data_IF_269340917753
#
_entry.id   IF_269340917753
#
_cell.length_a   1.000
_cell.length_b   1.000
_cell.length_c   1.000
_cell.angle_alpha   90.00
_cell.angle_beta   90.00
_cell.angle_gamma   90.00
#
_symmetry.space_group_name_H-M   'P 1'
#
loop_
_entity.id
_entity.type
_entity.pdbx_description
1 polymer ?
#
# COMPACT_ATOMS: atom_id res chain seq x y z
N UNK A 1 -6.54 -18.33 62.35
CA UNK A 1 -7.91 -18.20 61.43
C UNK A 1 -7.80 -16.91 60.61
N UNK A 2 -7.29 -16.85 59.46
CA UNK A 2 -7.43 -15.67 59.09
C UNK A 2 -8.56 -14.99 58.68
N UNK A 3 -8.43 -13.99 59.08
CA UNK A 3 -9.36 -12.52 58.55
C UNK A 3 -9.20 -12.06 57.24
N UNK A 4 -10.38 -12.23 56.72
CA UNK A 4 -10.30 -11.91 54.74
C UNK A 4 -9.72 -10.20 54.92
N UNK A 5 -8.66 -9.59 54.28
CA UNK A 5 -9.04 -8.12 53.69
C UNK A 5 -9.57 -8.12 52.20
N UNK A 6 -10.65 -7.56 52.52
CA UNK A 6 -11.52 -7.16 51.15
C UNK A 6 -11.05 -6.04 50.42
N UNK A 7 -10.15 -6.31 49.78
CA UNK A 7 -9.42 -4.77 48.70
C UNK A 7 -10.55 -4.67 47.43
N UNK A 8 -10.85 -3.41 47.84
CA UNK A 8 -12.04 -2.56 47.30
C UNK A 8 -11.17 -1.81 45.66
N UNK A 9 -10.85 -2.44 44.54
CA UNK A 9 -10.18 -1.63 43.44
C UNK A 9 -11.08 -0.64 43.29
N UNK A 10 -11.17 0.64 43.29
CA UNK A 10 -11.51 1.68 42.48
C UNK A 10 -11.19 1.77 40.92
N UNK A 11 -12.01 1.06 39.89
CA UNK A 11 -11.70 1.63 38.71
C UNK A 11 -11.65 2.93 38.24
N UNK A 12 -10.34 3.75 38.16
CA UNK A 12 -10.37 4.85 37.88
C UNK A 12 -10.47 4.81 36.55
N UNK A 13 -11.94 5.32 36.13
CA UNK A 13 -12.42 6.56 35.16
C UNK A 13 -11.71 7.03 34.71
N UNK A 14 -10.66 6.94 33.47
CA UNK A 14 -10.24 8.47 32.59
C UNK A 14 -11.41 8.79 32.11
N UNK A 15 -11.87 10.17 32.72
CA UNK A 15 -12.80 11.02 31.13
C UNK A 15 -12.63 10.84 29.81
N UNK A 16 -13.38 10.22 28.77
CA UNK A 16 -13.06 10.33 27.48
C UNK A 16 -13.16 11.99 27.52
N UNK A 17 -12.48 13.06 26.94
CA UNK A 17 -13.13 14.10 26.61
C UNK A 17 -14.00 14.18 25.46
N UNK A 18 -14.72 14.71 25.19
CA UNK A 18 -16.02 14.90 24.06
C UNK A 18 -15.36 14.56 22.75
N UNK A 19 -15.42 14.17 21.84
CA UNK A 19 -14.70 14.59 20.49
C UNK A 19 -14.99 15.20 19.85
N UNK A 20 -14.48 16.36 19.75
CA UNK A 20 -14.66 17.24 18.31
C UNK A 20 -13.70 16.84 17.40
N UNK A 21 -15.14 16.87 16.09
CA UNK A 21 -14.32 16.51 14.58
C UNK A 21 -13.66 17.90 14.49
N UNK A 22 -12.47 18.58 14.26
CA UNK A 22 -12.29 19.59 14.31
C UNK A 22 -11.59 19.55 12.65
N UNK A 23 -12.53 20.30 11.61
CA UNK A 23 -12.33 20.22 10.08
C UNK A 23 -11.29 21.35 10.41
N UNK A 24 -10.25 20.65 8.67
CA UNK A 24 -9.13 21.64 9.05
C UNK A 24 -9.46 23.08 8.25
N UNK A 25 -9.83 24.32 8.94
CA UNK A 25 -10.16 25.41 8.21
C UNK A 25 -9.13 26.00 7.01
N UNK A 26 -9.72 26.56 6.28
CA UNK A 26 -8.98 26.88 4.56
C UNK A 26 -8.16 27.96 4.75
N UNK A 27 -8.04 28.76 5.35
CA UNK A 27 -7.24 29.88 5.90
C UNK A 27 -6.19 29.47 6.94
N UNK A 28 -5.74 28.28 6.87
CA UNK A 28 -4.68 27.90 8.26
C UNK A 28 -3.71 27.92 6.88
N UNK A 29 -2.43 28.18 7.76
CA UNK A 29 -1.01 28.35 7.61
C UNK A 29 -0.36 26.71 7.40
N UNK A 30 0.86 26.39 5.88
CA UNK A 30 1.47 25.57 6.52
C UNK A 30 2.30 25.54 7.64
N UNK A 31 2.31 26.62 8.24
CA UNK A 31 3.78 26.83 9.17
C UNK A 31 2.89 26.13 10.38
N UNK A 32 1.26 26.57 10.16
CA UNK A 32 0.25 26.36 11.54
C UNK A 32 0.37 24.46 11.66
N UNK A 33 -0.06 24.08 10.01
CA UNK A 33 -0.15 22.42 10.15
C UNK A 33 1.19 21.89 10.45
N UNK A 34 2.22 22.41 9.89
CA UNK A 34 3.62 21.93 10.66
C UNK A 34 3.73 22.10 12.16
N UNK A 35 3.31 22.77 12.80
CA UNK A 35 3.49 23.00 14.09
C UNK A 35 2.36 21.74 14.67
N UNK A 36 1.00 21.75 14.35
CA UNK A 36 0.09 20.81 14.75
C UNK A 36 0.73 19.66 14.86
N UNK A 37 1.60 18.95 13.46
CA UNK A 37 2.07 17.41 13.27
C UNK A 37 3.13 17.27 13.88
N UNK A 38 3.80 18.45 14.55
CA UNK A 38 4.75 18.44 15.58
C UNK A 38 4.16 17.68 17.01
N UNK A 39 3.42 18.76 17.31
CA UNK A 39 2.58 18.56 18.65
C UNK A 39 1.80 17.25 18.51
N UNK A 40 1.12 16.52 17.75
CA UNK A 40 0.46 15.62 17.24
C UNK A 40 1.46 14.30 17.79
N UNK A 41 2.55 14.40 17.01
CA UNK A 41 3.75 13.28 17.49
C UNK A 41 4.11 13.08 18.84
N UNK A 42 4.20 14.20 18.92
CA UNK A 42 4.97 14.63 20.50
C UNK A 42 4.03 13.61 21.42
N UNK A 43 2.78 13.73 21.31
CA UNK A 43 1.93 13.32 22.52
C UNK A 43 1.46 11.74 22.24
N UNK A 44 2.40 11.00 21.87
CA UNK A 44 2.75 9.80 21.45
C UNK A 44 1.33 9.45 20.22
N UNK A 45 1.51 7.89 20.18
CA UNK A 45 1.40 7.11 18.82
C UNK A 45 -0.59 7.11 18.73
N UNK A 46 -1.26 7.77 19.30
CA UNK A 46 -3.05 7.97 19.25
C UNK A 46 -3.69 8.78 17.95
N UNK A 47 -2.60 9.78 17.81
CA UNK A 47 -2.92 10.60 16.56
C UNK A 47 -2.60 10.45 15.19
N UNK A 48 -2.76 9.29 14.77
CA UNK A 48 -2.38 8.95 13.61
C UNK A 48 -2.67 9.00 12.37
N UNK A 49 -4.63 9.04 12.92
CA UNK A 49 -5.60 9.36 11.64
C UNK A 49 -5.40 11.21 11.22
N UNK A 50 -5.70 12.11 12.60
CA UNK A 50 -5.41 13.56 12.23
C UNK A 50 -4.32 13.94 11.62
N UNK A 51 -2.83 13.14 12.14
CA UNK A 51 -1.82 13.36 10.71
C UNK A 51 -2.09 13.46 9.38
N UNK A 52 -2.68 12.45 8.90
CA UNK A 52 -2.67 11.99 7.93
C UNK A 52 -4.01 13.06 7.30
N UNK A 53 -5.07 13.50 7.89
CA UNK A 53 -5.50 14.64 7.43
C UNK A 53 -5.01 15.88 7.04
N UNK A 54 -4.01 16.24 8.26
CA UNK A 54 -3.62 17.26 7.83
C UNK A 54 -2.07 17.18 6.90
N UNK A 55 -1.59 16.04 6.54
CA UNK A 55 -0.66 15.08 5.49
C UNK A 55 -1.68 15.48 4.23
N UNK A 56 -3.24 15.29 4.07
CA UNK A 56 -3.79 14.66 2.72
C UNK A 56 -3.62 16.84 2.56
N UNK A 57 -4.31 17.43 3.66
CA UNK A 57 -4.37 19.33 3.15
C UNK A 57 -3.89 19.77 2.51
N UNK A 58 -2.49 19.39 3.09
CA UNK A 58 -1.23 20.55 2.73
C UNK A 58 -1.06 20.02 0.96
N UNK A 59 -0.63 18.74 1.17
CA UNK A 59 -0.74 17.95 -0.22
C UNK A 59 -1.85 18.51 -1.39
N UNK A 60 -3.05 18.15 -0.64
CA UNK A 60 -4.55 18.45 -2.03
C UNK A 60 -4.30 20.16 -2.51
N UNK A 61 -4.00 21.11 -1.28
CA UNK A 61 -4.03 22.63 -1.12
C UNK A 61 -2.64 22.95 -1.79
N UNK A 62 -1.87 21.84 -1.85
CA UNK A 62 -0.58 22.41 -3.07
C UNK A 62 0.45 23.85 -1.39
N UNK A 63 0.35 23.38 0.06
CA UNK A 63 0.65 24.73 0.20
C UNK A 63 2.26 24.73 0.91
N UNK A 64 3.00 23.66 0.73
CA UNK A 64 4.27 23.64 0.45
C UNK A 64 4.57 23.92 -0.68
N UNK A 65 3.96 24.18 -1.86
CA UNK A 65 4.39 24.70 -3.18
C UNK A 65 4.24 26.42 -3.06
N UNK A 66 2.96 26.96 -2.57
CA UNK A 66 2.82 28.40 -2.42
C UNK A 66 3.83 29.03 -1.28
N UNK A 67 4.38 28.00 -0.12
CA UNK A 67 5.31 28.72 0.59
C UNK A 67 6.73 28.61 0.43
N UNK A 68 6.87 28.45 -1.20
CA UNK A 68 8.46 28.13 -2.03
C UNK A 68 9.30 26.58 -2.05
N UNK A 69 8.49 25.52 -1.00
CA UNK A 69 8.81 24.39 -1.60
C UNK A 69 8.88 24.02 -2.99
N UNK A 70 9.94 23.12 -3.74
CA UNK A 70 9.57 22.39 -4.55
C UNK A 70 8.34 20.92 -4.53
N UNK A 71 7.77 20.89 -3.43
CA UNK A 71 6.92 19.87 -3.72
C UNK A 71 6.97 19.33 -2.15
N UNK A 72 5.36 18.86 -1.64
CA UNK A 72 5.17 18.65 -0.57
C UNK A 72 6.39 17.64 0.54
N UNK A 73 6.68 17.02 -0.19
CA UNK A 73 7.67 15.78 0.14
C UNK A 73 9.30 16.92 0.20
N UNK A 74 9.58 17.18 -0.20
CA UNK A 74 10.40 18.45 -0.11
C UNK A 74 10.65 19.18 1.30
N UNK A 75 9.02 19.65 1.55
CA UNK A 75 8.88 20.08 2.91
C UNK A 75 8.69 19.11 4.19
N UNK A 76 7.91 18.21 3.98
CA UNK A 76 8.31 17.80 5.21
C UNK A 76 9.52 16.75 5.10
N UNK A 77 10.40 16.49 4.21
CA UNK A 77 12.28 16.03 4.54
C UNK A 77 12.80 17.08 5.15
N UNK A 78 12.73 18.47 4.61
CA UNK A 78 13.91 19.78 5.68
C UNK A 78 13.06 20.15 6.76
N UNK A 79 11.78 20.09 6.92
CA UNK A 79 10.60 20.92 8.04
C UNK A 79 10.19 20.02 9.46
N UNK A 80 9.90 18.75 8.92
CA UNK A 80 9.25 17.61 9.47
C UNK A 80 10.40 16.83 9.63
N UNK A 81 11.96 17.07 9.20
CA UNK A 81 13.13 15.55 9.62
C UNK A 81 12.58 14.47 10.89
N UNK A 82 12.07 14.75 11.47
CA UNK A 82 11.66 13.29 12.98
C UNK A 82 10.76 12.57 12.17
N UNK A 83 10.11 13.03 11.00
CA UNK A 83 8.29 12.37 10.62
C UNK A 83 9.01 11.78 9.67
N UNK A 84 8.74 10.66 9.60
CA UNK A 84 8.95 9.85 8.04
C UNK A 84 7.70 9.98 7.17
N UNK A 85 8.13 10.62 5.96
CA UNK A 85 7.03 10.96 4.59
C UNK A 85 6.42 10.18 4.69
N UNK A 86 6.47 8.35 4.72
CA UNK A 86 6.43 7.23 4.61
C UNK A 86 5.27 6.88 5.70
N UNK A 87 5.66 7.58 6.84
CA UNK A 87 4.58 6.80 7.80
C UNK A 87 3.56 8.32 7.54
N UNK A 88 3.69 9.65 7.09
CA UNK A 88 2.76 10.30 6.80
C UNK A 88 1.57 9.97 5.69
N UNK A 89 2.25 9.54 4.37
CA UNK A 89 1.40 9.01 3.64
C UNK A 89 0.45 7.46 3.80
N UNK A 90 1.15 7.03 4.39
CA UNK A 90 0.61 6.02 5.08
C UNK A 90 -1.06 6.30 5.71
N UNK A 91 -0.66 7.16 6.69
CA UNK A 91 -1.52 7.83 7.36
C UNK A 91 -3.09 8.70 6.78
N UNK A 92 -2.17 9.39 5.41
CA UNK A 92 -3.26 10.23 5.04
C UNK A 92 -4.08 9.05 4.10
N UNK A 93 -3.43 8.03 3.40
CA UNK A 93 -4.04 6.62 2.84
C UNK A 93 -5.56 6.21 3.38
N UNK A 94 -5.05 6.05 4.90
CA UNK A 94 -6.31 5.59 6.08
C UNK A 94 -6.82 6.84 6.19
N UNK A 95 -6.60 8.30 6.05
CA UNK A 95 -7.57 9.35 6.93
C UNK A 95 -8.51 9.71 5.70
N UNK A 96 -8.56 9.31 4.19
CA UNK A 96 -8.76 9.08 3.02
C UNK A 96 -10.03 8.06 3.17
N UNK A 97 -9.61 7.13 3.72
CA UNK A 97 -10.75 5.57 3.26
C UNK A 97 -11.45 5.42 4.45
N UNK A 98 -11.38 6.06 5.91
CA UNK A 98 -11.52 5.11 6.93
C UNK A 98 -12.11 6.88 7.70
N UNK A 99 -13.12 6.65 8.87
CA UNK A 99 -13.22 8.06 9.44
C UNK A 99 -12.17 7.71 11.09
N UNK A 100 -12.08 8.65 11.69
CA UNK A 100 -11.54 8.68 12.68
C UNK A 100 -11.95 7.04 13.81
N UNK A 101 -13.08 7.68 13.87
CA UNK A 101 -13.89 6.45 15.07
C UNK A 101 -13.36 4.82 14.64
N UNK A 102 -13.06 4.58 13.26
CA UNK A 102 -12.43 3.66 12.19
C UNK A 102 -11.45 3.07 12.94
N UNK A 103 -10.61 4.45 12.17
CA UNK A 103 -8.90 4.07 12.54
C UNK A 103 -8.43 4.00 14.12
N UNK A 104 -9.67 4.75 15.39
CA UNK A 104 -9.44 4.23 16.22
C UNK A 104 -9.69 3.05 17.00
N UNK A 105 -11.05 1.97 16.38
CA UNK A 105 -11.15 0.83 16.50
C UNK A 105 -10.22 0.40 16.25
N UNK A 106 -9.77 0.02 15.02
CA UNK A 106 -8.87 -0.97 14.23
C UNK A 106 -6.64 -0.59 14.22
N UNK A 107 -7.00 0.61 14.63
CA UNK A 107 -5.63 1.21 14.16
C UNK A 107 -5.06 1.12 13.07
N UNK A 108 -4.96 2.50 12.54
CA UNK A 108 -4.43 3.31 11.34
C UNK A 108 -3.15 1.91 10.49
N UNK A 109 -2.39 1.32 11.16
CA UNK A 109 -1.35 0.18 10.49
C UNK A 109 -2.31 -0.96 10.00
N UNK A 110 -2.96 -1.62 11.36
CA UNK A 110 -3.85 -2.33 10.62
C UNK A 110 -4.81 -1.99 9.52
N UNK A 111 -5.34 -1.02 9.63
CA UNK A 111 -6.46 -0.33 8.60
C UNK A 111 -4.77 0.01 6.61
N UNK A 112 -4.17 -0.08 7.20
CA UNK A 112 -3.47 0.27 5.90
C UNK A 112 -3.11 -0.92 5.60
N UNK A 113 -2.29 -1.98 5.94
CA UNK A 113 -2.38 -3.57 4.81
C UNK A 113 -3.49 -4.01 5.22
N UNK A 114 -4.83 -3.63 5.22
CA UNK A 114 -6.36 -3.99 4.61
C UNK A 114 -6.51 -3.15 3.58
N UNK A 115 -6.57 -2.03 3.08
CA UNK A 115 -5.90 -1.31 2.56
C UNK A 115 -5.16 -2.07 1.33
N UNK A 116 -3.80 -2.28 1.66
CA UNK A 116 -3.25 -2.78 0.57
C UNK A 116 -3.86 -4.61 0.42
N UNK A 117 -4.45 -5.14 0.99
CA UNK A 117 -4.68 -6.66 1.08
C UNK A 117 -5.97 -6.46 -0.49
N UNK A 118 -6.86 -5.77 -0.20
CA UNK A 118 -7.79 -5.40 -0.69
C UNK A 118 -7.57 -5.24 -2.58
N UNK A 119 -6.45 -4.27 -2.60
CA UNK A 119 -5.99 -3.91 -3.68
C UNK A 119 -5.15 -5.22 -4.46
N UNK A 120 -4.88 -5.74 -3.56
CA UNK A 120 -3.86 -6.95 -4.15
C UNK A 120 -4.99 -7.93 -4.34
N UNK A 121 -6.00 -8.42 -3.89
CA UNK A 121 -7.40 -9.15 -3.98
C UNK A 121 -8.14 -8.59 -4.86
N UNK A 122 -8.56 -7.42 -5.45
CA UNK A 122 -9.39 -7.19 -5.83
C UNK A 122 -10.99 -6.73 -4.76
N UNK A 123 -10.76 -6.58 -3.41
CA UNK A 123 -12.08 -7.05 -2.47
C UNK A 123 -12.39 -5.83 -2.70
N UNK A 124 -14.04 -5.25 -2.51
CA UNK A 124 -13.99 -4.35 -2.23
C UNK A 124 -14.37 -4.27 -0.40
N UNK A 125 -13.96 -2.79 -0.23
CA UNK A 125 -14.10 -3.07 1.50
C UNK A 125 -15.59 -1.81 1.58
N UNK A 126 -16.16 -2.27 2.82
CA UNK A 126 -17.39 -1.34 3.01
C UNK A 126 -16.35 -0.66 4.49
N UNK A 127 -15.57 0.55 4.33
CA UNK A 127 -15.25 1.81 4.41
C UNK A 127 -15.69 2.29 5.65
N UNK A 128 -17.40 2.13 6.17
CA UNK A 128 -17.75 2.38 7.27
C UNK A 128 -17.61 1.29 8.59
N UNK A 129 -17.82 -0.04 7.76
CA UNK A 129 -18.05 -0.93 9.02
C UNK A 129 -17.06 -1.73 8.32
N UNK A 130 -15.37 -1.73 8.28
CA UNK A 130 -14.73 -2.87 7.87
C UNK A 130 -14.13 -4.03 8.83
N UNK A 131 -14.95 -4.05 10.17
CA UNK A 131 -14.77 -5.33 10.92
C UNK A 131 -15.19 -6.92 10.14
N UNK A 132 -16.39 -6.50 9.73
CA UNK A 132 -16.89 -8.10 9.05
C UNK A 132 -16.34 -8.67 7.99
N UNK A 133 -15.00 -7.64 7.30
CA UNK A 133 -14.52 -8.16 6.06
C UNK A 133 -13.89 -9.51 6.02
N UNK A 134 -13.91 -10.68 4.85
CA UNK A 134 -13.09 -12.02 4.96
C UNK A 134 -11.83 -11.80 4.72
N UNK A 135 -11.08 -12.15 5.71
CA UNK A 135 -9.58 -12.63 5.37
C UNK A 135 -9.58 -14.04 5.33
N UNK A 136 -8.20 -14.16 4.15
CA UNK A 136 -7.96 -15.14 4.21
C UNK A 136 -6.16 -15.38 5.06
N UNK A 137 -6.66 -16.10 6.32
CA UNK A 137 -5.62 -15.79 7.19
C UNK A 137 -4.65 -17.33 7.33
N UNK A 138 -3.32 -17.45 7.34
CA UNK A 138 -2.45 -18.67 7.03
C UNK A 138 -2.07 -18.47 8.72
N UNK A 139 -1.91 -19.67 9.30
CA UNK A 139 -1.94 -20.19 10.31
C UNK A 139 0.00 -20.62 10.35
N UNK A 140 0.22 -21.00 11.35
CA UNK A 140 1.80 -21.00 11.77
C UNK A 140 2.50 -22.35 10.98
N UNK A 141 1.70 -23.04 10.42
CA UNK A 141 1.69 -24.59 9.67
C UNK A 141 1.07 -24.31 7.91
N UNK A 142 0.89 -23.41 7.92
CA UNK A 142 0.30 -22.67 6.94
C UNK A 142 -0.91 -23.09 5.65
N UNK A 143 -1.71 -23.87 6.62
CA UNK A 143 -2.97 -23.91 6.53
C UNK A 143 -3.75 -22.37 6.54
N UNK A 144 -4.81 -22.37 5.77
CA UNK A 144 -5.79 -20.70 5.60
C UNK A 144 -6.96 -21.05 6.63
N UNK A 145 -7.22 -20.13 7.06
CA UNK A 145 -8.70 -20.25 7.34
C UNK A 145 -9.36 -18.78 7.15
N UNK A 146 -10.58 -18.60 6.87
CA UNK A 146 -11.51 -17.45 6.70
C UNK A 146 -11.77 -16.45 8.13
N UNK A 147 -11.44 -15.52 8.37
CA UNK A 147 -11.88 -14.57 9.38
C UNK A 147 -12.24 -13.41 9.51
N UNK A 148 -13.09 -12.81 10.10
CA UNK A 148 -13.28 -11.34 10.02
C UNK A 148 -12.20 -10.49 10.18
N UNK A 149 -12.13 -9.64 9.69
CA UNK A 149 -10.82 -8.91 9.55
C UNK A 149 -10.68 -7.80 11.36
N UNK A 150 -12.09 -7.33 11.55
CA UNK A 150 -12.02 -7.07 13.32
C UNK A 150 -11.72 -8.23 13.95
N UNK A 151 -11.42 -9.41 13.90
CA UNK A 151 -10.61 -10.40 14.34
C UNK A 151 -8.92 -10.65 14.06
N UNK A 152 -8.63 -10.12 12.99
CA UNK A 152 -7.35 -10.49 12.81
C UNK A 152 -6.28 -9.13 13.63
N UNK A 153 -5.17 -9.79 13.86
CA UNK A 153 -4.33 -8.97 14.35
C UNK A 153 -3.19 -8.36 13.02
N UNK A 154 -2.39 -7.22 13.39
CA UNK A 154 -1.96 -6.73 11.92
C UNK A 154 -1.01 -7.80 11.93
N UNK A 155 -0.26 -8.50 12.41
CA UNK A 155 0.73 -9.21 11.81
C UNK A 155 0.01 -10.47 11.40
N UNK A 156 -1.50 -10.96 11.74
CA UNK A 156 -1.92 -12.04 10.70
C UNK A 156 -2.44 -10.86 9.45
N UNK A 157 -2.43 -10.24 9.51
CA UNK A 157 -3.46 -9.42 8.13
C UNK A 157 -1.79 -9.29 7.48
N UNK A 158 -0.73 -9.17 7.61
CA UNK A 158 0.67 -9.24 6.87
C UNK A 158 1.05 -10.40 6.70
N UNK A 159 0.75 -11.69 7.28
CA UNK A 159 1.04 -12.90 7.03
C UNK A 159 0.16 -13.19 5.36
N UNK A 160 -1.16 -12.49 5.67
CA UNK A 160 -2.15 -13.06 4.38
C UNK A 160 -1.94 -12.15 3.15
N UNK A 161 -1.42 -10.96 3.83
CA UNK A 161 -0.82 -10.16 2.82
C UNK A 161 0.59 -10.47 2.18
N UNK A 162 1.49 -11.30 2.37
CA UNK A 162 2.52 -11.29 2.27
C UNK A 162 2.34 -12.98 1.36
N UNK A 163 1.25 -13.42 1.57
CA UNK A 163 0.99 -14.76 0.91
C UNK A 163 -0.03 -14.55 -0.31
N UNK A 164 -0.70 -13.72 -0.44
CA UNK A 164 -1.23 -12.83 -1.39
C UNK A 164 0.17 -12.60 -2.40
N UNK A 165 1.32 -11.93 -2.06
CA UNK A 165 1.79 -11.36 -3.01
C UNK A 165 2.85 -12.83 -3.21
N UNK A 166 2.99 -13.71 -2.58
CA UNK A 166 4.02 -14.35 -2.82
C UNK A 166 3.55 -15.10 -4.15
N UNK A 167 4.74 -15.25 -4.86
CA UNK A 167 4.81 -15.99 -6.72
C UNK A 167 3.63 -17.61 -6.39
N UNK A 168 2.80 -17.35 -7.21
CA UNK A 168 2.04 -18.90 -6.59
C UNK A 168 3.52 -20.08 -6.98
N UNK A 169 3.99 -19.55 -7.66
CA UNK A 169 5.29 -21.16 -7.86
C UNK A 169 6.74 -20.91 -7.30
N UNK A 170 7.67 -21.47 -6.97
CA UNK A 170 8.67 -21.22 -6.25
C UNK A 170 9.77 -21.87 -7.14
N UNK A 171 8.73 -22.43 -8.26
CA UNK A 171 9.85 -22.51 -9.52
C UNK A 171 9.52 -21.21 -10.73
N UNK A 172 11.04 -20.88 -10.56
CA UNK A 172 11.70 -20.54 -11.34
C UNK A 172 11.54 -20.00 -12.69
N UNK A 173 10.79 -19.19 -13.49
CA UNK A 173 10.02 -19.31 -15.23
C UNK A 173 11.59 -20.04 -15.77
N UNK A 174 10.94 -20.88 -17.18
CA UNK A 174 12.33 -20.76 -17.74
C UNK A 174 13.20 -19.72 -18.70
N UNK A 175 13.86 -20.02 -18.35
CA UNK A 175 14.80 -18.87 -18.95
C UNK A 175 14.22 -18.25 -20.46
N UNK A 176 13.63 -19.39 -21.25
CA UNK A 176 13.37 -18.89 -22.49
C UNK A 176 12.10 -18.43 -22.81
N UNK A 177 11.20 -18.24 -21.56
CA UNK A 177 9.54 -17.82 -21.19
C UNK A 177 10.31 -16.62 -20.39
N UNK A 178 10.59 -16.46 -19.88
CA UNK A 178 11.42 -15.01 -19.49
C UNK A 178 11.89 -13.84 -20.58
N UNK A 179 12.93 -14.39 -21.45
CA UNK A 179 13.50 -13.85 -22.69
C UNK A 179 12.32 -13.26 -23.82
N UNK A 180 11.54 -14.53 -23.84
CA UNK A 180 10.08 -13.76 -24.64
C UNK A 180 9.57 -13.24 -24.19
N UNK A 181 9.08 -13.01 -22.81
CA UNK A 181 8.64 -11.99 -22.25
C UNK A 181 9.30 -10.04 -22.18
N UNK A 182 10.39 -10.46 -21.56
CA UNK A 182 11.21 -9.41 -21.98
C UNK A 182 11.31 -8.82 -23.16
N UNK A 183 11.41 -9.85 -24.66
CA UNK A 183 10.95 -9.12 -25.70
C UNK A 183 9.87 -8.37 -25.99
N UNK A 184 9.01 -9.08 -25.93
CA UNK A 184 6.94 -8.25 -25.56
C UNK A 184 7.31 -7.21 -24.82
N UNK A 185 7.78 -7.33 -24.00
CA UNK A 185 7.93 -5.85 -22.85
C UNK A 185 8.89 -5.00 -23.35
N UNK A 186 9.80 -4.87 -24.35
CA UNK A 186 10.83 -3.70 -25.00
C UNK A 186 9.84 -3.09 -26.24
N UNK A 187 8.80 -4.51 -27.04
CA UNK A 187 8.67 -3.93 -28.03
C UNK A 187 7.16 -3.06 -28.04
N UNK A 188 6.78 -3.78 -26.63
CA UNK A 188 5.41 -2.91 -26.14
C UNK A 188 6.25 -1.56 -25.75
N UNK A 189 7.29 -0.82 -25.01
CA UNK A 189 7.95 -0.11 -24.37
C UNK A 189 8.02 0.87 -25.44
N UNK A 190 8.89 0.21 -26.93
CA UNK A 190 9.22 1.07 -27.64
C UNK A 190 8.35 2.04 -28.31
N UNK A 191 6.90 1.57 -28.78
CA UNK A 191 5.72 2.22 -29.40
C UNK A 191 4.94 3.27 -27.93
N UNK A 192 5.21 2.67 -26.50
CA UNK A 192 4.66 3.46 -25.89
C UNK A 192 5.70 4.09 -24.57
N UNK A 193 6.67 5.45 -25.50
CA UNK A 193 7.65 6.01 -24.12
C UNK A 193 7.02 6.47 -23.33
N UNK A 194 7.86 6.44 -21.62
CA UNK A 194 6.83 6.97 -20.73
C UNK A 194 7.24 8.70 -20.68
N UNK A 195 5.76 9.52 -20.76
CA UNK A 195 5.86 11.01 -20.60
C UNK A 195 4.71 11.42 -21.72
N UNK A 196 3.87 10.92 -22.19
CA UNK A 196 2.97 11.46 -22.72
C UNK A 196 1.09 11.17 -21.86
N UNK A 197 0.72 10.65 -20.67
CA UNK A 197 -0.24 10.45 -19.90
C UNK A 197 -0.35 8.89 -20.23
N UNK A 198 0.40 8.14 -20.55
CA UNK A 198 -0.02 6.80 -21.07
C UNK A 198 0.42 6.26 -19.64
N UNK A 199 -0.14 5.50 -18.72
CA UNK A 199 0.09 5.15 -17.29
C UNK A 199 0.37 3.29 -17.79
N UNK A 200 1.11 2.88 -18.59
CA UNK A 200 1.36 1.53 -19.52
C UNK A 200 2.49 0.73 -18.26
N UNK A 201 1.90 0.06 -17.93
CA UNK A 201 2.72 -0.87 -16.88
C UNK A 201 2.22 -2.58 -17.71
N UNK A 202 3.80 -2.71 -17.66
CA UNK A 202 3.82 -3.99 -18.23
C UNK A 202 4.17 -4.95 -17.31
N UNK A 203 4.05 -6.12 -16.71
CA UNK A 203 4.58 -7.15 -15.70
C UNK A 203 4.64 -8.27 -16.27
N UNK A 204 5.40 -8.98 -15.99
CA UNK A 204 5.80 -10.47 -16.11
C UNK A 204 5.22 -11.13 -14.59
N UNK A 205 4.33 -12.13 -14.18
CA UNK A 205 4.23 -12.72 -13.70
C UNK A 205 4.47 -14.49 -13.28
N UNK A 206 4.64 -15.23 -12.55
CA UNK A 206 4.62 -16.42 -12.25
C UNK A 206 3.06 -17.04 -11.96
N UNK A 207 2.37 -17.38 -12.86
CA UNK A 207 1.08 -18.32 -12.28
C UNK A 207 1.26 -19.97 -12.71
N UNK A 208 0.97 -20.24 -11.08
CA UNK A 208 1.41 -22.01 -11.34
C UNK A 208 2.22 -22.39 -11.99
N UNK A 209 3.42 -21.89 -12.45
CA UNK A 209 4.63 -22.41 -13.02
C UNK A 209 4.30 -21.85 -14.89
N UNK A 210 3.18 -20.77 -15.32
CA UNK A 210 3.39 -20.61 -16.36
C UNK A 210 3.62 -18.76 -16.55
N UNK A 211 4.34 -18.51 -17.15
CA UNK A 211 4.78 -17.01 -17.67
C UNK A 211 3.32 -16.24 -17.70
N UNK A 212 3.16 -15.24 -17.32
CA UNK A 212 1.53 -14.63 -17.75
C UNK A 212 1.83 -13.07 -17.48
N UNK A 213 1.98 -12.41 -19.24
CA UNK A 213 2.42 -11.25 -19.34
C UNK A 213 1.18 -10.30 -18.87
N UNK A 214 1.23 -9.06 -17.81
CA UNK A 214 0.02 -8.46 -17.83
C UNK A 214 0.38 -7.46 -18.76
N UNK A 215 -0.58 -6.65 -18.88
CA UNK A 215 -0.15 -5.15 -19.76
C UNK A 215 -2.05 -4.41 -19.60
N UNK A 216 -1.23 -3.52 -18.66
CA UNK A 216 -2.35 -2.67 -18.01
C UNK A 216 -2.41 -1.28 -18.55
N UNK A 217 -3.24 -0.29 -18.42
CA UNK A 217 -3.20 1.29 -18.37
C UNK A 217 -2.89 1.57 -20.12
N UNK A 218 -3.49 0.91 -20.62
CA UNK A 218 -4.03 1.26 -22.32
C UNK A 218 -4.72 1.61 -22.54
N UNK A 219 -4.55 3.24 -23.03
CA UNK A 219 -5.98 4.10 -23.63
C UNK A 219 -6.66 3.61 -24.89
N UNK A 220 -8.30 3.68 -24.52
CA UNK A 220 -8.74 2.77 -25.52
C UNK A 220 -8.43 2.77 -27.28
N UNK A 221 -8.00 4.26 -27.09
CA UNK A 221 -8.10 4.65 -28.25
C UNK A 221 -6.54 4.46 -29.09
N UNK A 222 -5.48 3.68 -28.10
CA UNK A 222 -4.25 3.13 -28.61
C UNK A 222 -4.13 1.63 -28.72
N UNK A 223 -5.58 1.10 -28.53
CA UNK A 223 -5.66 -0.79 -28.66
C UNK A 223 -4.52 -0.94 -30.21
N UNK A 224 -5.17 -0.58 -30.91
CA UNK A 224 -4.78 -1.11 -32.70
C UNK A 224 -2.96 -0.75 -32.05
N UNK A 225 -2.34 0.12 -31.85
CA UNK A 225 -0.75 -0.05 -31.66
C UNK A 225 0.04 -0.47 -30.44
N UNK A 226 -1.04 -1.56 -29.38
CA UNK A 226 -0.73 -2.32 -29.08
C UNK A 226 -0.59 -3.68 -29.50
N UNK A 227 -1.76 -3.79 -30.61
CA UNK A 227 -1.79 -4.89 -31.07
C UNK A 227 -0.52 -4.99 -32.63
N UNK A 228 -0.08 -3.48 -32.85
CA UNK A 228 1.15 -3.83 -33.53
C UNK A 228 2.46 -3.98 -32.86
N UNK A 229 2.13 -3.81 -31.75
CA UNK A 229 3.40 -3.97 -30.60
C UNK A 229 4.05 -5.45 -30.64
N UNK A 230 2.33 -5.87 -30.10
CA UNK A 230 2.73 -7.66 -30.26
C UNK A 230 2.54 -8.50 -31.26
N UNK A 231 1.98 -7.69 -32.35
CA UNK A 231 2.45 -8.68 -33.50
C UNK A 231 3.64 -8.28 -34.38
N UNK A 232 4.83 -7.68 -34.13
CA UNK A 232 5.70 -7.31 -34.44
C UNK A 232 6.86 -8.75 -34.23
N UNK A 233 7.96 -8.68 -35.15
CA UNK A 233 8.69 -9.93 -35.24
C UNK A 233 9.41 -9.87 -34.38
N UNK A 234 9.78 -10.70 -33.57
CA UNK A 234 10.40 -10.83 -32.19
C UNK A 234 11.46 -11.36 -32.30
N UNK A 235 13.21 -10.88 -32.46
CA UNK A 235 14.45 -11.74 -32.39
C UNK A 235 14.23 -12.87 -31.51
N UNK A 236 15.21 -13.63 -32.27
CA UNK A 236 14.85 -15.50 -32.22
C UNK A 236 15.19 -15.52 -30.62
N UNK A 237 14.61 -16.07 -29.46
CA UNK A 237 15.57 -16.41 -28.65
C UNK A 237 16.76 -17.31 -28.08
N UNK A 238 17.50 -17.21 -28.09
CA UNK A 238 18.84 -17.80 -28.25
C UNK A 238 18.43 -18.79 -26.95
N UNK A 239 18.42 -20.18 -27.34
CA UNK A 239 18.31 -21.38 -26.68
C UNK A 239 20.00 -21.33 -26.36
N UNK A 240 20.63 -21.68 -25.25
CA UNK A 240 21.72 -21.73 -24.68
C UNK A 240 22.06 -23.27 -25.03
N UNK A 241 22.81 -23.35 -26.46
CA UNK A 241 23.65 -24.58 -26.96
C UNK A 241 24.74 -24.70 -25.81
N UNK A 242 25.08 -26.28 -25.09
CA UNK A 242 25.64 -26.52 -24.15
C UNK A 242 27.09 -26.74 -25.15
N UNK A 243 27.93 -25.78 -25.51
CA UNK A 243 29.09 -26.42 -25.83
C UNK A 243 29.55 -27.42 -26.34
N UNK A 244 30.26 -28.06 -27.01
CA UNK A 244 30.60 -29.50 -27.33
C UNK A 244 31.39 -29.66 -26.59
N UNK A 245 31.94 -30.65 -25.77
CA UNK A 245 33.02 -31.46 -25.12
C UNK A 245 33.97 -31.62 -26.52
N UNK A 246 35.18 -31.31 -26.41
CA UNK A 246 36.33 -31.68 -27.87
C UNK A 246 36.49 -32.97 -26.45
N UNK A 247 36.61 -34.21 -27.35
CA UNK A 247 37.70 -35.07 -26.77
C UNK A 247 39.17 -34.81 -26.79
N UNK A 248 40.33 -34.97 -25.99
CA UNK A 248 41.69 -35.07 -26.20
C UNK A 248 42.09 -36.04 -27.18
#
# INVERSE_FOLDING_TARGET
MFTLFKSKEATRAVPEAPFVHRAIPDDITLEQLGSELRQLFAQENSNHHRMGEIYNHIVEKKLAEAAGYKDSTEYFRKELADLSVASLKMYGAVAESFSEPVARRFGVTCLSVLLTYAEATGLELNHEEPGPTPIEVPDEHGNVAVQPFGACSVDQMRRALQRKRRPTSTKPLPPEKVALAEQYSAAVAQRFPKGKGTQLKVKLRNQKGKAVLDIQGIPLEQILQLVEALSAELPPVSTGEKAPVQPS
#
